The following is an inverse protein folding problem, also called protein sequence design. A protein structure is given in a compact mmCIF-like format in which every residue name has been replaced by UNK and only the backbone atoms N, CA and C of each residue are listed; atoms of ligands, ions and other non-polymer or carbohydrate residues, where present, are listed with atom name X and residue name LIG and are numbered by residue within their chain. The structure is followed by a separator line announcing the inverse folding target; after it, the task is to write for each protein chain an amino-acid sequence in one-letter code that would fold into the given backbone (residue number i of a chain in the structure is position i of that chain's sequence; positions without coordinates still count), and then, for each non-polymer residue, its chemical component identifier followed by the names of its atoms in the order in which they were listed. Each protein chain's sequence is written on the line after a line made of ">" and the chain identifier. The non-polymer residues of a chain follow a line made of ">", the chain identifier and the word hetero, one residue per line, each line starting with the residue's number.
data_IF_027997722243
#
_entry.id   IF_027997722243
#
_cell.length_a   1.000
_cell.length_b   1.000
_cell.length_c   1.000
_cell.angle_alpha   90.00
_cell.angle_beta   90.00
_cell.angle_gamma   90.00
#
_symmetry.space_group_name_H-M   'P 1'
#
loop_
_entity.id
_entity.type
_entity.pdbx_description
1 polymer ?
#
# COMPACT_ATOMS: atom_id res chain seq x y z
N UNK A 1 -12.57 -5.88 -4.70
CA UNK A 1 -13.65 -4.56 -4.21
C UNK A 1 -12.81 -3.77 -2.54
N UNK A 2 -12.43 -2.37 -2.91
CA UNK A 2 -11.90 -1.50 -1.84
C UNK A 2 -13.14 -0.26 -1.39
N UNK A 3 -13.41 -0.43 -0.36
CA UNK A 3 -14.59 0.73 0.29
C UNK A 3 -13.56 1.49 1.39
N UNK A 4 -14.13 2.75 0.87
CA UNK A 4 -13.39 3.49 2.24
C UNK A 4 -15.03 3.85 3.02
N UNK A 5 -14.28 3.23 4.56
CA UNK A 5 -15.31 3.18 6.05
C UNK A 5 -15.67 4.72 6.19
N UNK A 6 -15.00 5.90 6.27
CA UNK A 6 -14.56 7.24 6.32
C UNK A 6 -15.74 8.24 5.32
N UNK A 7 -15.30 7.20 4.32
CA UNK A 7 -16.39 8.40 3.19
C UNK A 7 -18.18 7.77 2.95
N UNK A 8 -17.57 6.04 3.29
CA UNK A 8 -18.76 5.45 2.65
C UNK A 8 -19.28 5.34 1.53
N UNK A 9 -18.15 5.21 0.25
CA UNK A 9 -17.96 4.85 -0.88
C UNK A 9 -16.99 3.83 -1.49
N UNK A 10 -17.21 3.03 -2.40
CA UNK A 10 -16.21 2.26 -3.24
C UNK A 10 -15.19 3.19 -3.71
N UNK A 11 -13.81 2.54 -3.81
CA UNK A 11 -12.58 2.87 -4.24
C UNK A 11 -12.61 2.57 -5.48
N UNK A 12 -12.72 2.87 -6.84
CA UNK A 12 -12.37 2.90 -7.96
C UNK A 12 -11.30 3.34 -8.67
N UNK A 13 -10.60 4.45 -7.89
CA UNK A 13 -9.47 5.31 -8.48
C UNK A 13 -8.11 5.34 -7.79
N UNK A 14 -6.43 5.44 -8.11
CA UNK A 14 -5.30 5.73 -7.59
C UNK A 14 -5.82 7.09 -6.98
N UNK A 15 -5.24 7.23 -5.86
CA UNK A 15 -4.83 8.98 -5.71
C UNK A 15 -3.41 9.26 -5.92
N UNK A 16 -3.11 10.62 -5.74
CA UNK A 16 -1.73 11.00 -5.95
C UNK A 16 -1.41 10.50 -7.33
N UNK A 17 -1.98 11.31 -8.43
CA UNK A 17 -1.38 10.98 -10.16
C UNK A 17 0.17 11.13 -10.23
N UNK A 18 0.73 12.33 -9.96
CA UNK A 18 2.24 12.23 -9.31
C UNK A 18 3.12 11.14 -9.10
N UNK A 19 2.68 10.40 -7.87
CA UNK A 19 3.41 9.50 -7.25
C UNK A 19 2.63 8.17 -8.16
N UNK A 20 2.13 8.16 -8.64
CA UNK A 20 1.50 7.02 -9.36
C UNK A 20 2.15 6.73 -10.36
N UNK A 21 2.59 8.35 -11.44
CA UNK A 21 3.23 8.45 -12.49
C UNK A 21 4.95 8.10 -12.22
N UNK A 22 5.47 8.56 -10.90
CA UNK A 22 6.37 7.73 -10.71
C UNK A 22 7.04 6.83 -10.60
N UNK A 23 6.16 6.10 -9.86
CA UNK A 23 6.27 4.61 -10.19
C UNK A 23 5.99 3.79 -11.63
N UNK A 24 5.36 4.35 -12.11
CA UNK A 24 5.32 3.59 -13.71
C UNK A 24 6.14 4.08 -14.32
N UNK A 25 7.35 5.21 -14.41
CA UNK A 25 7.88 5.90 -14.88
C UNK A 25 9.18 5.19 -14.63
N UNK A 26 9.97 4.74 -13.15
CA UNK A 26 10.99 4.59 -12.94
C UNK A 26 11.20 3.29 -12.24
N UNK A 27 9.96 2.75 -11.76
CA UNK A 27 9.95 0.98 -11.89
C UNK A 27 10.10 0.23 -13.16
N UNK A 28 10.78 -0.61 -12.96
CA UNK A 28 10.85 -1.54 -14.45
C UNK A 28 9.28 -2.41 -14.16
N UNK A 29 8.82 -3.50 -14.95
CA UNK A 29 7.83 -3.97 -14.87
C UNK A 29 7.68 -4.74 -14.01
N UNK A 30 9.10 -5.80 -13.82
CA UNK A 30 9.60 -6.66 -12.91
C UNK A 30 9.51 -6.10 -11.43
N UNK A 31 10.24 -5.33 -11.01
CA UNK A 31 10.23 -4.73 -10.11
C UNK A 31 8.82 -3.87 -9.02
N UNK A 32 7.93 -3.48 -10.56
CA UNK A 32 6.74 -3.34 -9.85
C UNK A 32 5.55 -4.46 -9.27
N UNK A 33 6.17 -5.44 -10.21
CA UNK A 33 5.39 -6.55 -9.81
C UNK A 33 5.93 -7.38 -8.52
N UNK A 34 7.25 -7.87 -8.47
CA UNK A 34 7.56 -7.94 -7.44
C UNK A 34 6.98 -7.37 -6.07
N UNK A 35 6.82 -6.20 -6.20
CA UNK A 35 6.29 -5.12 -4.83
C UNK A 35 4.89 -5.96 -4.63
N UNK A 36 4.06 -5.93 -5.59
CA UNK A 36 2.62 -6.30 -5.77
C UNK A 36 2.80 -7.91 -5.19
N UNK A 37 3.67 -8.44 -5.66
CA UNK A 37 4.38 -10.33 -5.14
C UNK A 37 3.92 -10.09 -3.63
N UNK A 38 4.73 -9.62 -3.33
CA UNK A 38 5.80 -9.66 -1.85
C UNK A 38 4.28 -9.29 -0.79
N UNK A 39 3.46 -7.79 -1.25
CA UNK A 39 2.19 -7.46 -0.40
C UNK A 39 1.31 -8.42 -0.60
N UNK A 40 1.07 -9.26 -1.60
CA UNK A 40 -0.15 -10.38 -2.22
C UNK A 40 0.85 -11.20 -0.71
N UNK A 41 2.12 -11.67 -0.88
CA UNK A 41 2.27 -12.35 0.58
C UNK A 41 1.78 -12.27 1.99
N UNK A 42 2.08 -11.35 2.14
CA UNK A 42 2.06 -10.46 3.59
C UNK A 42 0.24 -10.30 3.42
N UNK A 43 -0.70 -10.33 2.88
CA UNK A 43 -1.91 -10.35 2.60
C UNK A 43 -2.78 -11.55 2.82
N UNK A 44 -2.25 -12.41 2.03
CA UNK A 44 -3.51 -13.50 1.74
C UNK A 44 -2.80 -14.51 3.57
N UNK A 45 -4.33 -15.01 3.75
CA UNK A 45 -4.46 -15.51 5.01
C UNK A 45 -4.99 -14.36 6.10
N UNK A 46 -4.25 -13.43 5.72
CA UNK A 46 -5.10 -12.27 6.59
C UNK A 46 -6.53 -12.02 6.79
N UNK A 47 -6.85 -11.42 7.61
CA UNK A 47 -8.33 -10.36 7.53
C UNK A 47 -7.64 -9.06 8.36
N UNK A 48 -6.59 -8.83 8.68
CA UNK A 48 -6.63 -7.41 8.61
C UNK A 48 -5.20 -6.92 8.44
N UNK A 49 -4.85 -6.04 8.20
CA UNK A 49 -3.47 -5.33 7.60
C UNK A 49 -3.43 -3.66 7.68
N UNK A 50 -2.23 -3.29 8.27
CA UNK A 50 -2.02 -2.19 8.54
C UNK A 50 -0.58 -1.35 7.55
N UNK A 51 -1.10 -0.65 6.52
CA UNK A 51 0.02 -0.34 5.59
C UNK A 51 1.35 -0.05 6.46
N UNK A 52 1.29 0.90 7.35
CA UNK A 52 2.59 1.32 8.18
C UNK A 52 3.35 0.11 8.73
N UNK A 53 2.84 -1.11 8.99
CA UNK A 53 3.33 -1.62 9.27
C UNK A 53 4.22 -2.89 8.26
N UNK A 54 3.20 -3.28 7.41
CA UNK A 54 3.32 -4.04 6.17
C UNK A 54 5.28 -4.40 5.73
N UNK A 55 5.67 -2.94 5.60
CA UNK A 55 7.03 -2.98 5.35
C UNK A 55 8.17 -3.12 5.63
N UNK A 56 8.14 -3.28 6.97
CA UNK A 56 9.51 -3.05 8.14
C UNK A 56 10.08 -1.59 8.22
N UNK A 57 11.49 -1.55 8.63
CA UNK A 57 11.92 -0.67 9.16
C UNK A 57 13.09 -0.80 8.16
N UNK A 58 13.39 -2.22 7.71
CA UNK A 58 14.80 -1.97 6.38
C UNK A 58 14.30 -2.70 4.99
N UNK A 59 14.34 -2.00 4.26
CA UNK A 59 13.88 -2.76 2.78
C UNK A 59 15.87 -2.59 1.93
N UNK A 60 16.62 -2.80 2.74
CA UNK A 60 17.50 -3.87 1.97
C UNK A 60 17.34 -5.23 1.74
N UNK A 61 17.58 -5.30 0.03
CA UNK A 61 17.53 -6.47 -0.07
C UNK A 61 16.15 -7.25 -0.19
N UNK A 62 14.88 -6.02 -0.06
CA UNK A 62 13.37 -6.41 -0.36
C UNK A 62 13.16 -6.03 -1.72
N UNK A 63 11.80 -5.90 -2.40
CA UNK A 63 11.23 -5.57 -3.26
C UNK A 63 10.87 -4.03 -3.33
N UNK A 64 10.99 -3.73 -1.76
CA UNK A 64 10.45 -2.28 -2.03
C UNK A 64 11.71 -1.05 -1.97
N UNK A 65 12.94 -1.90 -1.74
CA UNK A 65 14.65 -1.31 -2.41
C UNK A 65 14.36 -0.13 -3.55
N UNK A 66 13.22 -0.36 -4.40
CA UNK A 66 13.11 -0.42 -5.84
C UNK A 66 12.10 1.60 -5.70
N UNK A 67 11.80 0.97 -4.54
CA UNK A 67 10.69 2.17 -4.14
C UNK A 67 11.40 3.31 -3.85
N UNK A 68 12.41 3.55 -3.00
CA UNK A 68 13.43 4.35 -2.09
C UNK A 68 14.37 4.70 -3.55
N UNK A 69 14.96 3.88 -4.00
CA UNK A 69 16.14 3.97 -4.91
C UNK A 69 15.91 5.35 -6.22
N UNK A 70 14.90 4.22 -6.79
CA UNK A 70 14.37 4.80 -7.85
C UNK A 70 13.25 5.56 -7.88
N UNK A 71 12.04 5.00 -7.43
CA UNK A 71 10.84 5.87 -7.82
C UNK A 71 10.89 7.31 -6.87
N UNK A 72 11.42 6.78 -5.47
CA UNK A 72 11.61 8.38 -4.55
C UNK A 72 12.69 8.85 -4.91
N UNK A 73 14.06 8.37 -5.63
CA UNK A 73 14.99 8.72 -5.62
C UNK A 73 16.00 9.40 -3.77
N UNK A 74 15.94 8.35 -3.60
CA UNK A 74 16.63 8.17 -1.93
C UNK A 74 16.23 9.14 -1.10
N UNK A 75 14.82 9.83 -1.55
CA UNK A 75 13.52 10.61 -0.19
C UNK A 75 13.06 9.43 0.26
N UNK A 76 13.09 9.72 1.25
CA UNK A 76 12.15 8.54 2.27
C UNK A 76 10.71 8.56 2.89
N UNK A 77 10.54 10.13 2.69
CA UNK A 77 9.32 10.85 2.75
C UNK A 77 8.68 10.36 1.82
N UNK A 78 8.92 10.44 0.66
CA UNK A 78 8.43 10.32 -0.63
C UNK A 78 8.19 8.85 -1.06
N UNK A 79 9.34 7.93 -0.41
CA UNK A 79 9.28 6.44 -0.34
C UNK A 79 8.50 6.29 0.16
N UNK A 80 7.68 6.46 1.17
CA UNK A 80 6.86 5.91 2.08
C UNK A 80 5.60 6.38 1.72
N UNK A 81 5.24 7.93 0.99
CA UNK A 81 3.77 7.87 0.43
C UNK A 81 3.89 6.71 -0.69
N UNK A 82 4.86 6.58 -1.81
CA UNK A 82 4.77 5.66 -2.89
C UNK A 82 4.20 4.46 -2.68
N UNK A 83 4.90 3.96 -1.21
CA UNK A 83 4.53 2.57 -1.01
C UNK A 83 3.22 2.45 -0.44
N UNK A 84 2.95 3.03 0.19
CA UNK A 84 1.44 3.65 0.55
C UNK A 84 0.13 3.10 -1.14
N UNK A 85 1.05 3.92 -1.87
CA UNK A 85 0.47 3.92 -2.91
C UNK A 85 0.23 2.33 -3.93
N UNK A 86 1.28 1.54 -3.64
CA UNK A 86 1.71 0.58 -4.06
C UNK A 86 0.76 -0.72 -2.79
N UNK A 87 0.87 -0.41 -1.71
CA UNK A 87 -0.32 -1.01 -1.15
C UNK A 87 -1.87 -0.57 -1.32
N UNK A 88 -2.32 0.44 -1.78
CA UNK A 88 -3.62 1.06 -1.73
C UNK A 88 -3.88 0.40 -3.17
N UNK A 89 -3.01 -0.06 -4.56
CA UNK A 89 -3.16 -0.49 -5.44
C UNK A 89 -3.45 -1.67 -5.32
N UNK A 90 -2.46 -2.72 -4.58
CA UNK A 90 -2.70 -4.14 -4.10
C UNK A 90 -4.26 -4.60 -3.54
N UNK A 91 -4.41 -3.81 -2.93
CA UNK A 91 -5.90 -3.74 -2.40
C UNK A 91 -7.07 -3.60 -3.14
N UNK A 92 -6.91 -2.73 -3.95
CA UNK A 92 -7.75 -2.35 -4.82
C UNK A 92 -8.00 -3.11 -6.16
N UNK A 93 -6.76 -4.20 -6.58
CA UNK A 93 -6.74 -4.93 -7.85
C UNK A 93 -7.32 -6.62 -7.01
N UNK A 94 -7.44 -6.71 -5.75
CA UNK A 94 -7.80 -7.94 -4.95
C UNK A 94 -9.31 -8.48 -5.45
N UNK A 95 -9.80 -9.41 -5.79
CA UNK A 95 -10.95 -10.30 -6.21
C UNK A 95 -11.78 -10.14 -4.71
N UNK A 96 -11.04 -10.26 -3.49
CA UNK A 96 -11.89 -10.35 -2.36
C UNK A 96 -12.15 -9.02 -1.97
N UNK A 97 -13.03 -8.83 -1.26
CA UNK A 97 -13.76 -7.31 -0.37
C UNK A 97 -12.94 -7.14 0.48
N UNK A 98 -12.63 -5.87 0.82
CA UNK A 98 -11.61 -4.74 1.96
C UNK A 98 -12.10 -3.84 1.92
N UNK A 99 -11.97 -3.47 3.41
CA UNK A 99 -12.84 -1.83 3.72
C UNK A 99 -11.26 -1.43 4.29
N UNK A 100 -10.93 -0.25 4.80
CA UNK A 100 -9.98 0.84 4.93
C UNK A 100 -10.83 1.99 6.24
N UNK A 101 -9.56 2.41 6.76
CA UNK A 101 -9.99 3.93 7.25
C UNK A 101 -8.82 4.19 8.33
N UNK A 102 -8.91 5.25 9.14
CA UNK A 102 -8.34 5.41 10.30
C UNK A 102 -8.48 5.47 11.47
N UNK A 103 -7.23 4.57 12.38
CA UNK A 103 -7.66 4.18 13.71
C UNK A 103 -6.25 4.76 14.60
N UNK A 104 -6.39 4.70 16.00
CA UNK A 104 -5.98 4.75 17.07
C UNK A 104 -5.23 3.01 17.78
N UNK A 105 -4.80 3.19 18.65
CA UNK A 105 -4.12 2.31 19.47
C UNK A 105 -3.55 2.86 20.82
N UNK A 106 -3.91 2.43 21.55
CA UNK A 106 -4.12 3.29 23.10
C UNK A 106 -3.74 4.53 23.44
N UNK A 107 -4.70 5.01 22.34
CA UNK A 107 -4.78 7.12 22.42
C UNK A 107 -4.30 7.20 21.48
N UNK A 108 -3.01 6.41 20.92
CA UNK A 108 -2.56 6.65 19.53
C UNK A 108 -2.57 6.95 18.13
N UNK A 109 -3.12 7.81 17.67
CA UNK A 109 -3.29 7.38 16.11
C UNK A 109 -2.13 6.52 15.37
N UNK A 110 -2.53 5.38 14.36
CA UNK A 110 -1.58 4.87 13.11
C UNK A 110 -1.58 5.45 12.08
N UNK A 111 -0.14 5.60 12.08
CA UNK A 111 0.21 6.17 10.55
C UNK A 111 -0.27 5.86 9.36
N UNK A 112 -0.35 4.49 9.56
CA UNK A 112 -0.99 3.88 8.30
C UNK A 112 -2.50 4.09 8.35
N UNK A 113 -3.03 3.68 7.07
CA UNK A 113 -4.29 3.05 6.81
C UNK A 113 -4.86 1.62 7.45
N UNK A 114 -5.04 1.18 8.13
CA UNK A 114 -5.87 -0.21 8.32
C UNK A 114 -6.62 -0.85 7.44
N UNK A 115 -6.69 -1.56 7.14
CA UNK A 115 -7.54 -2.55 5.91
C UNK A 115 -7.97 -3.89 6.48
N UNK A 116 -9.30 -4.07 6.74
CA UNK A 116 -9.64 -4.80 6.63
C UNK A 116 -10.65 -5.97 5.98
N UNK A 117 -10.69 -7.33 6.15
CA UNK A 117 -11.22 -8.36 4.78
C UNK A 117 -12.65 -8.17 5.54
N UNK A 118 -13.73 -7.86 4.68
CA UNK A 118 -15.48 -8.04 4.59
C UNK A 118 -15.94 -9.42 4.56
N UNK A 119 -16.98 -9.27 4.64
CA UNK A 119 -17.44 -9.75 3.43
C UNK A 119 -18.99 -9.06 2.82
N UNK A 120 -19.22 -9.77 1.46
CA UNK A 120 -20.37 -9.02 0.25
C UNK A 120 -21.59 -9.37 1.23
#
# INVERSE_FOLDING_TARGET
>A
MLWDIDRNQEIGTIPHPDGWKALSERLDPAEFQAIIDELNSKIDGSKIQTSSWMPGADWTGTAYQAIYEKAARFDTQLAAKLFGLMVWYTFMQRDEYWAFGRFEKDGVPIEGLTYFRVDP
#
